data_IF_147534599644
#
_entry.id   IF_147534599644
#
_cell.length_a   1.000
_cell.length_b   1.000
_cell.length_c   1.000
_cell.angle_alpha   90.00
_cell.angle_beta   90.00
_cell.angle_gamma   90.00
#
_symmetry.space_group_name_H-M   'P 1'
#
loop_
_entity.id
_entity.type
_entity.pdbx_description
1 polymer ?
#
# COMPACT_ATOMS: atom_id res chain seq x y z
N UNK A 1 12.17 30.38 18.60
CA UNK A 1 13.07 31.29 19.34
C UNK A 1 12.59 32.03 19.53
N UNK A 2 11.84 32.41 20.37
CA UNK A 2 11.06 33.98 20.49
C UNK A 2 11.20 34.51 21.52
N UNK A 3 12.07 35.36 21.57
CA UNK A 3 12.83 36.46 22.73
C UNK A 3 11.50 36.55 23.36
N UNK A 4 11.81 36.27 24.91
CA UNK A 4 10.65 37.06 26.09
C UNK A 4 11.41 37.78 26.59
N UNK A 5 11.64 39.46 25.79
CA UNK A 5 12.09 40.38 26.51
C UNK A 5 11.37 40.54 27.30
N UNK A 6 12.13 40.16 28.72
CA UNK A 6 11.78 41.48 30.00
C UNK A 6 11.79 42.33 29.64
N UNK A 7 10.59 42.85 30.29
CA UNK A 7 10.38 44.67 30.78
C UNK A 7 11.30 44.63 31.95
N UNK A 8 12.02 45.39 31.81
CA UNK A 8 13.33 45.89 32.33
C UNK A 8 12.72 46.94 33.14
N UNK A 9 11.80 46.73 34.50
CA UNK A 9 11.00 47.38 35.24
C UNK A 9 12.19 48.19 36.03
N UNK A 10 13.29 49.29 35.26
CA UNK A 10 13.92 50.20 36.25
C UNK A 10 13.12 50.47 37.15
N UNK A 11 12.84 49.75 39.22
CA UNK A 11 12.87 50.19 40.28
C UNK A 11 13.78 51.23 40.29
N UNK A 12 13.95 52.38 39.98
CA UNK A 12 14.60 53.06 40.58
C UNK A 12 13.69 53.89 41.26
N UNK A 13 13.39 53.13 42.81
CA UNK A 13 12.63 53.58 43.81
C UNK A 13 13.72 54.54 44.46
N UNK A 14 13.54 56.10 43.97
CA UNK A 14 14.04 56.51 45.01
C UNK A 14 13.45 56.94 46.28
N UNK A 15 13.98 56.20 46.89
CA UNK A 15 13.03 56.22 48.56
C UNK A 15 13.98 58.20 48.52
N UNK A 16 12.47 58.56 48.51
CA UNK A 16 12.54 60.14 49.36
C UNK A 16 12.41 59.73 50.75
N UNK A 17 14.21 60.08 51.31
CA UNK A 17 14.26 60.19 52.61
C UNK A 17 12.80 60.97 53.49
N UNK A 18 11.91 60.37 53.83
CA UNK A 18 10.89 60.45 54.19
C UNK A 18 10.73 62.00 55.09
N UNK A 19 10.26 62.94 54.40
CA UNK A 19 9.90 64.28 54.83
C UNK A 19 9.37 64.39 56.49
N UNK A 20 8.85 63.09 56.93
CA UNK A 20 8.39 63.98 58.39
C UNK A 20 9.86 63.29 59.31
N UNK A 21 10.70 62.71 58.76
CA UNK A 21 11.92 62.51 59.58
C UNK A 21 12.42 63.41 59.19
N UNK A 22 12.38 64.45 58.86
CA UNK A 22 13.24 65.86 58.77
C UNK A 22 12.58 66.77 59.71
N UNK A 23 11.24 67.13 59.59
CA UNK A 23 10.81 67.35 61.16
C UNK A 23 10.55 67.19 62.30
N UNK A 24 10.93 65.59 62.53
CA UNK A 24 11.22 64.97 63.71
C UNK A 24 12.46 65.34 64.43
N UNK A 25 13.53 65.35 63.07
CA UNK A 25 14.62 65.57 63.41
C UNK A 25 14.90 66.99 63.91
N UNK A 26 13.97 67.64 63.29
CA UNK A 26 13.86 69.57 63.60
C UNK A 26 13.90 69.46 64.94
N UNK A 27 12.33 69.03 65.43
CA UNK A 27 11.66 69.26 66.99
C UNK A 27 12.98 68.60 67.96
N UNK A 28 13.95 67.43 67.81
CA UNK A 28 14.90 67.41 68.69
C UNK A 28 15.86 68.12 68.64
N UNK A 29 16.27 68.63 67.63
CA UNK A 29 17.16 69.95 67.60
C UNK A 29 17.12 70.83 68.19
N UNK A 30 15.26 71.14 68.03
CA UNK A 30 14.84 72.24 68.90
C UNK A 30 15.23 72.12 70.23
N UNK A 31 14.78 71.18 70.34
CA UNK A 31 15.14 70.15 72.29
C UNK A 31 16.37 70.54 72.76
N UNK A 32 17.49 70.27 71.49
CA UNK A 32 19.13 69.86 71.99
C UNK A 32 19.56 71.17 72.39
N UNK A 33 19.29 72.01 71.40
CA UNK A 33 19.92 73.65 71.35
C UNK A 33 19.59 74.25 72.34
N UNK A 34 17.96 73.73 72.62
CA UNK A 34 17.50 74.55 73.82
C UNK A 34 18.22 75.01 75.26
N UNK A 35 18.62 76.17 75.52
CA UNK A 35 18.95 76.38 76.68
C UNK A 35 18.19 76.43 78.14
N UNK A 36 18.86 75.84 78.97
CA UNK A 36 18.63 75.11 79.84
C UNK A 36 19.03 74.99 81.24
N UNK A 37 18.99 74.23 82.81
CA UNK A 37 19.60 74.71 83.72
C UNK A 37 18.93 72.85 84.39
N UNK A 38 20.09 72.33 84.68
CA UNK A 38 20.18 70.83 84.90
C UNK A 38 19.10 70.21 84.02
N UNK A 39 18.02 69.50 84.20
CA UNK A 39 16.83 68.99 83.85
C UNK A 39 15.92 69.89 82.77
N UNK A 40 15.94 70.87 83.14
CA UNK A 40 15.14 72.09 82.53
C UNK A 40 15.57 72.66 81.51
N UNK A 41 14.76 72.30 79.99
CA UNK A 41 15.13 73.05 78.82
C UNK A 41 14.14 74.50 78.41
N UNK A 42 14.56 75.24 78.41
CA UNK A 42 13.50 76.63 77.24
C UNK A 42 13.45 76.57 75.89
N UNK A 43 12.51 76.49 75.56
CA UNK A 43 12.40 76.13 74.54
C UNK A 43 11.74 76.84 73.62
N UNK A 44 11.84 77.72 72.79
CA UNK A 44 10.70 78.49 71.65
C UNK A 44 9.65 77.67 71.63
N UNK A 45 8.32 78.05 72.20
CA UNK A 45 7.03 77.07 72.49
C UNK A 45 6.72 77.44 70.63
N UNK A 46 6.83 78.63 70.04
CA UNK A 46 5.97 79.15 68.88
C UNK A 46 7.06 78.85 67.68
N UNK A 47 8.03 78.11 67.48
CA UNK A 47 8.79 77.81 66.58
C UNK A 47 8.58 75.97 66.69
N UNK A 48 8.49 75.63 67.73
CA UNK A 48 8.09 73.82 68.34
C UNK A 48 6.89 73.46 67.76
N UNK A 49 6.20 74.30 67.93
CA UNK A 49 4.65 73.96 67.74
C UNK A 49 4.64 74.33 65.82
N UNK A 50 5.20 75.24 65.45
CA UNK A 50 5.11 75.22 63.82
C UNK A 50 5.89 73.85 63.08
N UNK A 51 6.96 73.59 63.50
CA UNK A 51 7.27 72.06 63.19
C UNK A 51 6.36 71.15 63.62
N UNK A 52 5.91 70.80 64.73
CA UNK A 52 4.95 69.99 65.12
C UNK A 52 3.90 69.77 64.60
N UNK A 53 3.24 71.20 63.83
CA UNK A 53 2.21 71.55 62.97
C UNK A 53 2.47 71.07 61.84
N UNK A 54 3.65 71.20 61.45
CA UNK A 54 3.97 71.00 59.98
C UNK A 54 3.92 69.89 59.72
N UNK A 55 4.95 68.67 60.92
CA UNK A 55 4.70 67.53 60.62
C UNK A 55 3.26 66.70 61.03
N UNK A 56 2.72 67.28 61.25
CA UNK A 56 0.94 66.86 62.02
C UNK A 56 0.34 66.71 60.86
N UNK A 57 0.14 67.78 59.86
CA UNK A 57 -0.43 68.16 58.42
C UNK A 57 0.50 67.07 57.40
N UNK A 58 1.73 66.72 57.32
CA UNK A 58 2.23 65.70 56.49
C UNK A 58 2.45 64.19 56.64
N UNK A 59 1.85 63.99 57.90
CA UNK A 59 1.77 62.77 58.42
C UNK A 59 0.96 61.83 57.56
N UNK A 60 -0.45 62.39 57.65
CA UNK A 60 -1.60 61.52 56.90
C UNK A 60 -1.10 61.13 55.81
N UNK A 61 -0.27 62.15 55.05
CA UNK A 61 -0.01 61.99 53.37
C UNK A 61 0.71 61.12 53.62
N UNK A 62 1.88 61.03 53.91
CA UNK A 62 2.98 59.97 53.98
C UNK A 62 2.41 58.32 54.90
N UNK A 63 1.66 58.46 55.64
CA UNK A 63 0.68 56.94 55.77
C UNK A 63 0.45 56.67 54.11
N UNK A 64 -1.00 57.47 53.78
CA UNK A 64 -1.23 57.57 52.52
C UNK A 64 -0.45 56.65 51.53
N UNK A 65 0.34 57.65 51.36
CA UNK A 65 1.73 57.20 50.04
C UNK A 65 2.09 55.33 50.69
N UNK A 66 2.59 55.04 52.07
CA UNK A 66 2.86 53.75 52.48
C UNK A 66 1.71 52.94 52.15
N UNK A 67 0.44 53.24 52.42
CA UNK A 67 -0.72 52.53 52.05
C UNK A 67 -0.30 52.42 50.60
N UNK A 68 -0.51 53.24 49.87
CA UNK A 68 -0.98 52.60 48.21
C UNK A 68 0.64 51.77 47.75
N UNK A 69 1.73 51.90 48.43
CA UNK A 69 3.20 50.84 48.29
C UNK A 69 2.88 50.06 48.88
N UNK A 70 2.29 49.57 50.35
CA UNK A 70 2.06 47.97 50.34
C UNK A 70 0.71 47.74 49.35
N UNK A 71 -0.04 48.66 48.75
CA UNK A 71 -1.40 47.71 48.13
C UNK A 71 -0.54 47.34 46.63
N UNK A 72 0.21 48.68 46.27
CA UNK A 72 0.82 48.00 45.08
C UNK A 72 1.97 46.39 44.81
N UNK A 73 2.56 46.67 46.20
CA UNK A 73 3.24 45.18 46.65
C UNK A 73 2.21 44.41 45.89
N UNK A 74 1.02 44.41 47.05
CA UNK A 74 -0.07 42.54 47.08
C UNK A 74 -0.02 42.75 45.62
N UNK A 75 -0.34 43.62 45.00
CA UNK A 75 -0.84 43.67 43.33
C UNK A 75 -0.20 43.38 42.77
N UNK A 76 1.29 43.16 42.62
CA UNK A 76 2.50 43.16 41.75
C UNK A 76 3.01 40.87 42.25
N UNK A 77 2.45 40.87 43.59
CA UNK A 77 2.64 39.62 44.14
C UNK A 77 1.37 38.84 43.48
N UNK A 78 0.05 39.20 43.16
CA UNK A 78 -0.65 38.42 43.43
C UNK A 78 -0.46 38.33 41.47
N UNK A 79 -0.16 39.70 41.06
CA UNK A 79 -0.36 39.17 39.69
C UNK A 79 0.78 37.97 38.83
N UNK A 80 1.89 38.10 40.33
CA UNK A 80 3.02 37.42 39.54
C UNK A 80 2.58 35.54 40.22
N UNK A 81 1.83 35.34 40.66
CA UNK A 81 1.02 34.21 41.04
C UNK A 81 0.65 33.89 40.38
N UNK A 82 -0.34 34.70 39.84
CA UNK A 82 -1.07 34.35 38.82
C UNK A 82 -0.36 33.66 37.37
N UNK A 83 0.43 34.37 37.32
CA UNK A 83 1.28 34.40 36.07
C UNK A 83 2.07 33.77 36.34
N UNK A 84 2.67 32.97 37.32
CA UNK A 84 3.45 31.77 37.16
C UNK A 84 2.22 30.46 37.48
N UNK A 85 1.42 30.64 38.26
CA UNK A 85 0.24 29.80 38.12
C UNK A 85 -0.25 29.25 35.79
N UNK A 86 -0.01 30.02 35.25
CA UNK A 86 -0.49 30.16 34.20
C UNK A 86 0.64 29.83 33.04
N UNK A 87 2.35 30.27 33.28
CA UNK A 87 3.15 29.09 33.18
C UNK A 87 3.18 27.79 33.62
N UNK A 88 3.19 27.28 35.09
CA UNK A 88 2.73 25.79 35.09
C UNK A 88 2.08 25.32 34.28
N UNK A 89 1.02 25.51 34.25
CA UNK A 89 -0.68 24.75 33.79
C UNK A 89 -0.05 24.76 32.08
N UNK A 90 0.52 25.92 31.35
CA UNK A 90 0.70 25.84 29.88
C UNK A 90 1.82 24.88 30.00
N UNK A 91 3.19 24.74 30.75
CA UNK A 91 4.24 24.16 30.54
C UNK A 91 3.90 22.62 30.73
N UNK A 92 2.85 22.06 31.75
CA UNK A 92 2.22 20.95 32.01
C UNK A 92 1.85 20.29 30.78
N UNK A 93 0.25 20.95 30.19
CA UNK A 93 -0.42 20.82 29.05
C UNK A 93 0.68 20.40 27.96
N UNK A 94 1.86 21.09 27.58
CA UNK A 94 3.02 20.87 26.66
C UNK A 94 3.23 19.59 26.80
N UNK A 95 4.11 19.36 27.87
CA UNK A 95 4.87 18.27 28.27
C UNK A 95 3.77 17.02 28.22
N UNK A 96 2.56 17.20 28.36
CA UNK A 96 1.25 15.79 28.48
C UNK A 96 1.23 15.67 26.26
N UNK A 97 1.15 16.90 25.96
CA UNK A 97 0.74 16.94 24.68
C UNK A 97 1.95 15.56 24.31
N UNK A 98 3.33 16.47 24.18
CA UNK A 98 4.75 16.01 24.05
C UNK A 98 4.80 14.08 24.38
N UNK A 99 4.66 14.04 25.79
CA UNK A 99 4.41 12.36 26.05
C UNK A 99 3.64 12.02 25.48
N UNK A 100 2.43 12.30 25.12
CA UNK A 100 0.79 11.34 24.07
C UNK A 100 1.72 11.35 22.93
N UNK A 101 2.53 12.45 22.11
CA UNK A 101 2.82 12.19 20.79
C UNK A 101 4.04 11.25 20.73
N UNK A 102 4.61 11.06 21.56
CA UNK A 102 5.91 10.64 21.96
C UNK A 102 5.23 9.12 21.32
N UNK A 103 4.00 8.73 23.11
CA UNK A 103 3.88 7.49 22.98
C UNK A 103 3.53 6.94 21.32
N UNK A 104 2.49 7.74 20.59
CA UNK A 104 1.82 7.70 19.65
C UNK A 104 3.29 7.33 18.74
N UNK A 105 3.91 7.60 18.55
CA UNK A 105 5.21 7.17 17.48
C UNK A 105 5.52 6.23 18.15
N UNK A 106 5.64 5.66 19.27
CA UNK A 106 6.31 4.23 19.45
C UNK A 106 5.44 3.71 19.14
N UNK A 107 3.99 3.56 18.97
CA UNK A 107 2.87 2.67 18.72
C UNK A 107 2.59 2.48 17.46
N UNK A 108 2.81 3.68 16.56
CA UNK A 108 2.56 4.02 15.44
C UNK A 108 4.74 2.98 14.57
N UNK A 109 5.33 3.14 15.20
CA UNK A 109 6.88 2.50 14.76
C UNK A 109 6.51 0.67 15.07
N UNK A 110 5.66 0.60 16.00
CA UNK A 110 5.67 -0.85 16.72
C UNK A 110 4.55 -1.23 15.65
N UNK A 111 3.56 -0.37 15.63
CA UNK A 111 2.87 -1.18 14.37
C UNK A 111 3.26 -1.02 12.63
N UNK A 112 4.15 -0.46 12.31
CA UNK A 112 4.97 -0.75 11.15
C UNK A 112 6.20 -1.50 10.88
N UNK A 113 6.35 -1.76 12.37
CA UNK A 113 7.24 -3.04 12.27
C UNK A 113 6.44 -4.44 12.40
N UNK A 114 5.45 -4.41 12.75
CA UNK A 114 4.43 -5.54 13.08
C UNK A 114 4.44 -5.72 11.42
N UNK A 115 3.61 -4.74 10.83
CA UNK A 115 3.17 -4.46 9.42
C UNK A 115 4.58 -4.88 8.16
N UNK A 116 5.43 -4.58 8.61
CA UNK A 116 6.42 -4.93 7.80
C UNK A 116 6.84 -6.68 7.78
N UNK A 117 7.01 -7.38 8.91
CA UNK A 117 7.53 -8.69 9.31
C UNK A 117 6.22 -9.02 8.50
N UNK A 118 5.18 -8.87 8.58
CA UNK A 118 3.76 -10.00 7.99
C UNK A 118 4.00 -9.77 6.69
N UNK A 119 4.11 -8.82 5.78
CA UNK A 119 4.18 -8.41 4.84
C UNK A 119 5.13 -9.37 3.85
N UNK A 120 6.41 -9.08 4.99
CA UNK A 120 8.05 -10.27 4.31
C UNK A 120 7.61 -11.44 4.18
N UNK A 121 6.72 -11.59 5.35
CA UNK A 121 6.47 -13.00 5.29
C UNK A 121 5.37 -13.90 4.64
N UNK A 122 4.52 -12.89 4.50
CA UNK A 122 3.43 -13.04 3.36
C UNK A 122 3.88 -13.75 1.73
N UNK A 123 4.83 -12.36 1.39
CA UNK A 123 5.67 -12.25 0.22
C UNK A 123 6.56 -13.31 0.11
N UNK A 124 7.30 -13.77 0.59
CA UNK A 124 8.18 -14.99 1.31
C UNK A 124 7.15 -16.28 1.17
N UNK A 125 6.23 -16.30 1.59
CA UNK A 125 5.08 -17.11 1.37
C UNK A 125 4.82 -17.60 0.13
N UNK A 126 4.37 -16.64 -0.36
CA UNK A 126 3.59 -16.25 -2.09
C UNK A 126 5.11 -17.06 -3.25
N UNK A 127 5.58 -16.44 -2.25
CA UNK A 127 7.43 -16.80 -3.57
C UNK A 127 7.45 -18.24 -3.72
N UNK A 128 7.16 -19.00 -2.34
CA UNK A 128 7.61 -20.22 -2.59
C UNK A 128 6.41 -20.96 -2.68
N UNK A 129 5.15 -20.81 -2.34
CA UNK A 129 4.09 -21.14 -3.16
C UNK A 129 4.00 -21.28 -4.88
N UNK A 130 4.05 -19.80 -5.45
CA UNK A 130 4.12 -19.93 -6.85
C UNK A 130 5.67 -20.91 -7.11
N UNK A 131 6.92 -20.63 -6.59
CA UNK A 131 7.64 -21.69 -7.44
C UNK A 131 7.54 -23.16 -7.07
N UNK A 132 6.79 -23.59 -5.43
CA UNK A 132 6.24 -24.72 -5.93
C UNK A 132 5.35 -25.05 -6.89
N UNK A 133 4.27 -24.12 -7.00
CA UNK A 133 3.33 -24.10 -8.74
C UNK A 133 4.34 -24.29 -9.66
N UNK A 134 5.05 -23.85 -10.02
CA UNK A 134 5.95 -23.80 -11.02
C UNK A 134 6.74 -25.00 -11.60
N UNK A 135 7.12 -25.73 -10.65
CA UNK A 135 8.17 -26.50 -10.48
C UNK A 135 7.07 -27.98 -10.42
N UNK A 136 5.92 -28.20 -10.28
CA UNK A 136 5.04 -28.93 -10.30
C UNK A 136 4.52 -28.44 -11.98
N UNK A 137 4.06 -28.00 -12.51
CA UNK A 137 3.57 -27.49 -13.85
C UNK A 137 4.70 -28.19 -14.46
N UNK A 138 6.25 -27.81 -14.41
CA UNK A 138 7.03 -28.17 -15.05
C UNK A 138 7.26 -29.90 -15.02
N UNK A 139 6.89 -30.13 -13.96
CA UNK A 139 7.62 -31.76 -14.04
C UNK A 139 6.11 -32.50 -14.40
N UNK A 140 5.12 -31.63 -14.48
CA UNK A 140 3.79 -32.31 -15.20
C UNK A 140 4.10 -32.32 -16.63
N UNK A 141 4.19 -31.28 -17.45
CA UNK A 141 4.22 -31.10 -18.43
C UNK A 141 5.94 -31.62 -19.02
N UNK A 142 7.31 -31.74 -18.46
CA UNK A 142 7.66 -32.96 -18.69
C UNK A 142 7.22 -34.57 -18.51
N UNK A 143 6.68 -35.34 -17.71
CA UNK A 143 5.58 -36.36 -17.93
C UNK A 143 4.89 -36.77 -19.21
N UNK A 144 3.92 -35.81 -19.35
CA UNK A 144 3.06 -34.99 -20.59
C UNK A 144 4.19 -35.53 -22.33
N UNK A 145 5.63 -35.00 -21.92
CA UNK A 145 6.00 -34.70 -23.07
C UNK A 145 6.56 -36.03 -23.16
N UNK A 146 6.94 -37.07 -22.25
CA UNK A 146 7.28 -38.25 -22.21
C UNK A 146 6.45 -39.28 -23.02
N UNK A 147 4.92 -39.25 -22.40
CA UNK A 147 4.27 -39.95 -22.81
C UNK A 147 3.95 -39.44 -23.90
N UNK A 148 3.64 -38.50 -24.43
CA UNK A 148 3.33 -38.19 -26.06
C UNK A 148 4.61 -38.90 -27.20
N UNK A 149 5.44 -38.80 -26.53
CA UNK A 149 7.16 -39.50 -27.41
C UNK A 149 6.51 -40.79 -27.52
N UNK A 150 6.52 -41.34 -26.44
CA UNK A 150 6.15 -43.19 -26.37
C UNK A 150 5.00 -43.17 -27.38
N UNK A 151 4.25 -42.77 -26.91
CA UNK A 151 2.92 -42.95 -27.57
C UNK A 151 3.31 -43.00 -29.46
N UNK A 152 3.75 -41.90 -29.92
CA UNK A 152 4.50 -41.60 -30.60
C UNK A 152 5.55 -42.55 -31.85
N UNK A 153 6.35 -43.16 -30.75
CA UNK A 153 7.32 -44.28 -31.32
C UNK A 153 6.36 -45.32 -31.63
N UNK A 154 5.38 -45.72 -30.42
CA UNK A 154 4.49 -46.60 -30.60
C UNK A 154 4.15 -47.26 -31.84
N UNK A 155 3.55 -45.65 -32.39
CA UNK A 155 2.33 -45.20 -33.32
C UNK A 155 3.50 -45.61 -35.02
N UNK A 156 4.55 -44.75 -34.91
CA UNK A 156 5.45 -45.46 -36.36
C UNK A 156 6.05 -46.70 -35.84
N UNK A 157 6.28 -47.46 -34.77
CA UNK A 157 6.24 -49.11 -35.10
C UNK A 157 5.45 -49.46 -35.76
N UNK A 158 3.85 -49.19 -34.98
CA UNK A 158 2.72 -50.14 -36.09
C UNK A 158 2.86 -49.74 -37.44
N UNK A 159 3.02 -48.67 -37.73
CA UNK A 159 2.90 -48.17 -39.11
C UNK A 159 4.03 -48.58 -40.05
N UNK A 160 4.91 -48.88 -39.40
CA UNK A 160 6.52 -49.67 -39.90
C UNK A 160 6.16 -51.30 -40.16
N UNK A 161 5.94 -51.62 -39.14
CA UNK A 161 5.27 -53.16 -39.38
C UNK A 161 4.14 -53.08 -40.42
N UNK A 162 2.78 -52.30 -40.66
CA UNK A 162 1.97 -53.06 -41.07
C UNK A 162 2.66 -52.46 -43.06
N UNK A 163 3.33 -51.21 -42.66
CA UNK A 163 4.41 -51.36 -44.06
C UNK A 163 4.82 -52.39 -45.00
N UNK A 164 6.27 -53.35 -43.38
CA UNK A 164 6.64 -54.31 -43.95
C UNK A 164 5.70 -55.25 -44.25
N UNK A 165 4.84 -55.69 -43.59
CA UNK A 165 3.69 -56.49 -44.19
C UNK A 165 3.43 -56.76 -45.61
N UNK A 166 2.69 -55.06 -45.78
CA UNK A 166 2.35 -54.84 -46.96
C UNK A 166 2.82 -55.06 -47.99
N UNK A 167 4.17 -55.01 -48.04
CA UNK A 167 5.46 -54.92 -48.38
C UNK A 167 5.69 -56.81 -49.23
N UNK A 168 5.77 -57.41 -47.79
CA UNK A 168 6.05 -58.99 -48.39
C UNK A 168 4.90 -59.10 -49.17
N UNK A 169 3.53 -59.04 -48.57
CA UNK A 169 2.43 -59.11 -49.11
C UNK A 169 2.40 -58.99 -50.43
N UNK A 170 3.03 -57.78 -51.36
CA UNK A 170 3.33 -57.84 -52.65
C UNK A 170 4.53 -58.77 -52.99
N UNK A 171 5.75 -58.69 -52.86
CA UNK A 171 6.52 -59.59 -52.66
C UNK A 171 6.34 -61.26 -53.67
N UNK A 172 5.06 -61.47 -52.67
CA UNK A 172 4.55 -62.67 -52.47
C UNK A 172 3.37 -62.71 -54.20
N UNK A 173 2.73 -61.68 -54.30
CA UNK A 173 1.99 -61.89 -55.72
C UNK A 173 3.11 -61.03 -57.09
N UNK A 174 3.96 -60.69 -56.43
CA UNK A 174 4.56 -60.34 -58.15
C UNK A 174 5.46 -61.68 -58.44
N UNK A 175 6.05 -62.59 -57.32
CA UNK A 175 6.22 -64.22 -57.42
C UNK A 175 5.81 -64.57 -58.58
N UNK A 176 4.25 -65.10 -57.31
CA UNK A 176 2.75 -65.88 -58.54
C UNK A 176 2.55 -65.06 -60.11
N UNK A 177 2.87 -63.87 -59.94
CA UNK A 177 2.13 -63.35 -61.11
C UNK A 177 3.58 -63.46 -62.26
N UNK A 178 4.91 -63.60 -61.93
CA UNK A 178 6.06 -64.03 -62.68
C UNK A 178 6.19 -65.72 -62.91
N UNK A 179 5.83 -66.68 -62.45
CA UNK A 179 5.36 -67.69 -62.28
C UNK A 179 4.14 -68.06 -63.03
N UNK A 180 3.11 -67.45 -63.01
CA UNK A 180 2.32 -67.09 -63.77
C UNK A 180 2.51 -66.84 -65.36
N UNK A 181 3.16 -65.82 -65.61
CA UNK A 181 3.76 -65.36 -66.93
C UNK A 181 4.56 -66.75 -67.42
N UNK A 182 5.54 -67.09 -66.17
CA UNK A 182 6.54 -68.33 -67.00
C UNK A 182 6.02 -69.62 -67.71
N UNK A 183 4.93 -69.68 -66.76
CA UNK A 183 4.04 -71.12 -67.57
C UNK A 183 3.20 -70.92 -68.64
N UNK A 184 2.48 -69.32 -68.76
CA UNK A 184 1.83 -69.42 -69.90
C UNK A 184 3.23 -69.10 -71.30
N UNK A 185 4.27 -68.02 -70.82
CA UNK A 185 5.14 -68.78 -71.85
C UNK A 185 5.65 -70.03 -72.37
N UNK A 186 5.51 -70.28 -71.28
CA UNK A 186 5.98 -72.42 -71.91
C UNK A 186 4.72 -72.79 -72.23
N UNK A 187 3.61 -72.32 -72.30
CA UNK A 187 2.55 -73.11 -72.92
C UNK A 187 2.72 -72.59 -74.07
N UNK A 188 2.65 -71.54 -74.59
CA UNK A 188 2.64 -70.52 -75.74
C UNK A 188 3.65 -70.75 -76.46
N UNK A 189 5.08 -71.13 -75.79
CA UNK A 189 6.04 -71.65 -76.46
C UNK A 189 5.50 -73.72 -77.41
N UNK A 190 4.77 -74.18 -76.94
CA UNK A 190 4.56 -75.36 -76.99
C UNK A 190 3.54 -75.24 -78.38
N UNK A 191 2.34 -74.59 -77.88
CA UNK A 191 1.26 -74.51 -79.29
C UNK A 191 1.74 -73.76 -80.35
N UNK A 192 2.68 -72.64 -80.81
CA UNK A 192 2.99 -71.95 -81.56
C UNK A 192 3.91 -73.39 -82.33
N UNK A 193 4.71 -74.62 -81.71
CA UNK A 193 5.52 -75.38 -82.56
C UNK A 193 4.40 -76.49 -82.82
N UNK A 194 2.93 -76.19 -82.22
CA UNK A 194 1.98 -77.30 -83.11
C UNK A 194 0.93 -76.77 -83.86
N UNK A 195 1.15 -75.36 -84.15
CA UNK A 195 -0.11 -74.11 -84.62
C UNK A 195 0.38 -73.85 -86.56
N UNK A 196 -0.05 -75.08 -87.63
CA UNK A 196 0.10 -74.65 -88.93
C UNK A 196 -1.20 -75.22 -89.23
N UNK A 197 -2.52 -73.96 -89.87
CA UNK A 197 -3.59 -73.90 -90.53
C UNK A 197 -4.73 -73.29 -90.20
N UNK A 198 -5.19 -72.24 -90.68
CA UNK A 198 -5.50 -71.63 -91.57
C UNK A 198 -7.09 -71.79 -90.80
N UNK A 199 -8.08 -70.52 -91.20
CA UNK A 199 -9.15 -69.54 -91.51
C UNK A 199 -10.09 -70.47 -92.34
N UNK A 200 -11.43 -69.59 -92.31
CA UNK A 200 -12.36 -68.84 -91.73
C UNK A 200 -13.50 -68.96 -91.73
N UNK A 201 -14.54 -67.94 -91.28
CA UNK A 201 -16.14 -67.45 -92.01
C UNK A 201 -17.23 -68.14 -90.56
N UNK A 202 -18.72 -67.78 -90.40
CA UNK A 202 -19.16 -66.23 -90.96
C UNK A 202 -20.65 -66.95 -90.03
N UNK A 203 -21.15 -65.06 -89.49
CA UNK A 203 -22.61 -64.62 -89.46
C UNK A 203 -23.47 -65.38 -88.69
N UNK A 204 -24.54 -65.10 -87.23
CA UNK A 204 -25.40 -63.82 -87.68
C UNK A 204 -26.17 -63.16 -87.10
N UNK A 205 -26.66 -62.35 -86.44
CA UNK A 205 -27.69 -61.90 -85.77
C UNK A 205 -28.54 -61.62 -84.24
N UNK A 206 -28.77 -60.35 -83.77
CA UNK A 206 -29.69 -60.23 -83.04
C UNK A 206 -29.48 -58.89 -82.12
N UNK A 207 -30.26 -57.79 -82.88
CA UNK A 207 -29.94 -56.45 -81.57
C UNK A 207 -31.24 -56.64 -80.62
N UNK A 208 -32.15 -55.55 -79.79
CA UNK A 208 -31.21 -54.77 -78.63
C UNK A 208 -32.48 -54.99 -77.46
N UNK A 209 -31.71 -55.08 -76.32
CA UNK A 209 -32.90 -54.88 -75.07
C UNK A 209 -32.28 -53.81 -73.80
N UNK A 210 -32.57 -52.84 -73.60
CA UNK A 210 -32.30 -51.76 -72.69
C UNK A 210 -32.38 -51.87 -70.92
N UNK A 211 -32.10 -51.00 -70.20
CA UNK A 211 -32.28 -50.55 -69.01
C UNK A 211 -31.48 -52.10 -68.00
N UNK A 212 -31.08 -51.31 -67.02
CA UNK A 212 -31.32 -51.43 -65.80
C UNK A 212 -30.53 -50.08 -64.70
N UNK A 213 -30.92 -50.08 -63.60
CA UNK A 213 -31.15 -48.42 -63.26
C UNK A 213 -29.75 -48.53 -62.08
N UNK A 214 -29.90 -46.79 -62.47
CA UNK A 214 -28.76 -46.39 -61.31
C UNK A 214 -28.70 -46.91 -59.87
N UNK A 215 -28.06 -47.49 -59.21
CA UNK A 215 -27.78 -47.89 -57.80
C UNK A 215 -27.25 -45.90 -57.41
N UNK A 216 -28.06 -45.52 -56.50
CA UNK A 216 -27.79 -44.35 -55.64
C UNK A 216 -26.90 -44.62 -54.51
N UNK A 217 -25.46 -44.25 -54.79
CA UNK A 217 -24.85 -44.18 -53.27
C UNK A 217 -24.90 -42.92 -52.98
N UNK A 218 -26.23 -42.67 -51.27
CA UNK A 218 -26.03 -41.79 -50.64
C UNK A 218 -24.20 -41.70 -49.80
N UNK A 219 -23.49 -40.26 -49.48
CA UNK A 219 -22.62 -40.11 -48.69
C UNK A 219 -23.90 -39.97 -47.85
N UNK A 220 -23.42 -40.64 -46.62
CA UNK A 220 -23.65 -40.14 -45.48
C UNK A 220 -22.52 -39.47 -44.82
N UNK A 221 -23.30 -38.13 -43.86
CA UNK A 221 -22.05 -37.28 -43.77
C UNK A 221 -21.10 -37.25 -42.64
N UNK A 222 -20.27 -36.44 -42.52
CA UNK A 222 -19.88 -35.82 -41.41
C UNK A 222 -20.20 -34.11 -41.45
N UNK A 223 -20.52 -33.00 -41.13
CA UNK A 223 -21.02 -31.65 -41.36
C UNK A 223 -19.15 -30.72 -41.09
N UNK A 224 -17.99 -30.80 -42.02
CA UNK A 224 -17.08 -30.01 -41.44
C UNK A 224 -17.59 -28.30 -41.31
N UNK A 225 -17.78 -27.74 -39.88
CA UNK A 225 -18.42 -26.91 -39.44
C UNK A 225 -16.99 -25.79 -40.23
N UNK A 226 -17.17 -24.46 -40.71
CA UNK A 226 -16.52 -23.63 -41.24
C UNK A 226 -15.89 -22.56 -39.81
N UNK A 227 -14.68 -22.22 -40.14
CA UNK A 227 -14.18 -21.41 -39.27
C UNK A 227 -14.81 -20.43 -40.45
N UNK A 228 -15.10 -19.24 -40.00
CA UNK A 228 -15.31 -17.82 -40.40
C UNK A 228 -15.02 -16.14 -39.45
N UNK A 229 -14.47 -15.63 -39.25
CA UNK A 229 -13.97 -15.13 -38.34
C UNK A 229 -14.39 -13.57 -37.45
N UNK A 230 -13.61 -12.84 -36.74
CA UNK A 230 -14.76 -12.40 -35.29
C UNK A 230 -15.15 -11.32 -36.24
N UNK A 231 -15.95 -10.45 -35.31
CA UNK A 231 -16.83 -8.83 -35.56
C UNK A 231 -17.51 -9.14 -33.67
N UNK A 232 -16.65 -8.19 -33.38
CA UNK A 232 -17.75 -7.13 -32.25
C UNK A 232 -18.88 -6.35 -32.96
N UNK A 233 -19.54 -5.90 -32.72
CA UNK A 233 -19.36 -4.99 -31.84
C UNK A 233 -20.86 -4.52 -30.77
N UNK A 234 -20.70 -3.94 -29.30
CA UNK A 234 -21.54 -3.53 -28.16
C UNK A 234 -23.20 -3.04 -28.56
N UNK A 235 -23.71 -3.83 -27.15
CA UNK A 235 -25.08 -2.65 -27.66
C UNK A 235 -25.84 -3.36 -25.81
N UNK A 236 -25.80 -2.66 -24.58
CA UNK A 236 -26.56 -2.19 -23.71
C UNK A 236 -28.38 -2.68 -23.54
N UNK A 237 -28.57 -2.48 -22.24
CA UNK A 237 -29.74 -2.89 -21.18
C UNK A 237 -30.27 -4.47 -19.99
N UNK A 238 -29.51 -4.06 -19.34
CA UNK A 238 -31.02 -4.12 -17.40
C UNK A 238 -31.75 -4.78 -18.12
N UNK A 239 -32.75 -4.54 -17.17
CA UNK A 239 -32.15 -4.89 -16.00
C UNK A 239 -32.97 -6.17 -14.56
N UNK A 240 -32.44 -5.88 -13.18
CA UNK A 240 -32.85 -5.71 -11.70
C UNK A 240 -32.53 -7.33 -11.22
N UNK A 241 -32.09 -7.34 -10.14
CA UNK A 241 -32.52 -8.03 -8.49
C UNK A 241 -31.82 -7.05 -7.61
N UNK A 242 -31.94 -5.75 -7.13
CA UNK A 242 -33.07 -5.84 -5.69
C UNK A 242 -31.86 -6.60 -4.44
N UNK A 243 -31.78 -5.54 -3.42
CA UNK A 243 -31.22 -5.93 -2.27
C UNK A 243 -29.95 -4.93 -1.51
N UNK A 244 -30.39 -4.02 -1.19
CA UNK A 244 -30.78 -3.43 0.28
C UNK A 244 -30.27 -4.42 1.25
N UNK A 245 -28.83 -3.13 2.04
CA UNK A 245 -28.97 -3.19 3.27
C UNK A 245 -28.09 -1.51 2.89
N UNK A 246 -28.98 -0.42 3.55
CA UNK A 246 -28.90 -0.29 5.00
C UNK A 246 -27.39 0.05 5.58
#
# INVERSE_FOLDING_TARGET
MTMITAPTAQAANTFKQTTIYKHLDLLEHLIDDAAGVYKFKFINADDFLDVLDKARARLPEELREAADVLQQRDEIIAESQRRSEQIITTARRQAETMLHESELLKAVQAEVERIRKQVVQEVEQMRREALAEAERIRLEADEDAAKIREGADHYAEQVLTRMEGDLQGLAVRVTESQQIVRNGQRLLGQVKRHGSLSQPLGQQLGQPVGQNPLINVAPGGMPVQNMSPGAMPSGLSSPLLSGRFE
#
